data_IF_644191077048
#
_entry.id   IF_644191077048
#
_cell.length_a   1.000
_cell.length_b   1.000
_cell.length_c   1.000
_cell.angle_alpha   90.00
_cell.angle_beta   90.00
_cell.angle_gamma   90.00
#
_symmetry.space_group_name_H-M   'P 1'
#
loop_
_entity.id
_entity.type
_entity.pdbx_description
1 polymer ?
#
# COMPACT_ATOMS: atom_id res chain seq x y z
N UNK A 1 -4.38 -11.34 21.89
CA UNK A 1 -3.00 -11.61 21.28
C UNK A 1 -2.42 -10.54 21.47
N UNK A 2 -1.02 -9.85 21.27
CA UNK A 2 -0.35 -8.45 21.52
C UNK A 2 -0.71 -7.57 20.35
N UNK A 3 -0.65 -6.31 20.24
CA UNK A 3 -1.10 -5.40 18.97
C UNK A 3 0.40 -5.84 18.22
N UNK A 4 1.40 -6.56 18.32
CA UNK A 4 2.74 -5.89 17.78
C UNK A 4 2.84 -7.39 16.19
N UNK A 5 2.15 -7.68 15.87
CA UNK A 5 1.97 -8.17 14.46
C UNK A 5 1.45 -7.38 13.50
N UNK A 6 0.69 -6.10 14.01
CA UNK A 6 -0.67 -5.98 12.97
C UNK A 6 0.54 -4.19 11.57
N UNK A 7 2.03 -4.27 12.48
CA UNK A 7 2.00 -3.28 12.27
C UNK A 7 3.11 -3.47 11.12
N UNK A 8 3.95 -4.30 10.84
CA UNK A 8 5.51 -4.84 10.48
C UNK A 8 5.44 -5.18 8.79
N UNK A 9 4.45 -4.70 7.90
CA UNK A 9 3.42 -5.48 6.82
C UNK A 9 3.28 -4.00 5.84
N UNK A 10 3.51 -2.82 6.11
CA UNK A 10 3.71 -1.64 5.22
C UNK A 10 4.41 -2.04 3.92
N UNK A 11 5.01 -3.21 4.12
CA UNK A 11 6.84 -3.02 3.57
C UNK A 11 7.35 -3.65 2.18
N UNK A 12 6.42 -3.93 1.28
CA UNK A 12 6.93 -4.44 0.36
C UNK A 12 7.28 -3.57 -0.99
N UNK A 13 6.50 -2.42 -1.26
CA UNK A 13 6.57 -1.46 -2.20
C UNK A 13 7.66 -0.35 -1.30
N UNK A 14 7.33 0.12 0.04
CA UNK A 14 8.48 0.45 1.23
C UNK A 14 9.49 -0.01 1.32
N UNK A 15 9.94 -1.23 1.38
CA UNK A 15 11.68 -1.65 1.53
C UNK A 15 11.74 -1.82 0.31
N UNK A 16 11.36 -1.68 -0.90
CA UNK A 16 12.53 -1.22 -2.14
C UNK A 16 12.58 0.37 -2.49
N UNK A 17 11.85 1.28 -1.99
CA UNK A 17 11.66 2.93 -2.03
C UNK A 17 12.60 3.15 -0.57
N UNK A 18 12.15 2.48 0.51
CA UNK A 18 13.19 2.29 1.34
C UNK A 18 14.61 1.74 1.21
N UNK A 19 14.53 0.82 0.60
CA UNK A 19 16.23 0.21 -0.18
C UNK A 19 16.94 1.40 -1.33
N UNK A 20 16.00 2.32 -1.76
CA UNK A 20 16.31 3.35 -2.28
C UNK A 20 16.47 4.39 -2.12
N UNK A 21 16.07 4.84 -0.92
CA UNK A 21 16.28 6.01 -0.05
C UNK A 21 17.21 6.06 1.21
N UNK A 22 17.09 4.52 1.69
CA UNK A 22 18.76 4.48 2.13
C UNK A 22 19.48 4.16 1.45
N UNK A 23 20.09 3.82 0.50
CA UNK A 23 20.93 4.08 -0.71
C UNK A 23 21.36 5.38 -1.16
N UNK A 24 20.04 6.30 -0.90
CA UNK A 24 20.43 7.84 -1.48
C UNK A 24 20.77 8.76 0.15
N UNK A 25 20.13 8.46 1.04
CA UNK A 25 20.01 9.61 2.44
C UNK A 25 21.29 8.93 3.02
N UNK A 26 22.01 7.48 2.99
CA UNK A 26 22.61 6.54 3.84
C UNK A 26 23.47 5.85 3.10
N UNK A 27 24.98 5.89 1.99
CA UNK A 27 25.61 5.68 1.20
C UNK A 27 25.83 4.23 2.56
N UNK A 28 25.96 3.12 1.75
CA UNK A 28 26.89 1.83 2.70
C UNK A 28 28.03 1.88 3.10
N UNK A 29 28.67 2.96 3.02
CA UNK A 29 29.91 2.88 3.39
C UNK A 29 30.02 4.77 4.14
N UNK A 30 29.95 5.18 4.93
CA UNK A 30 30.10 6.45 5.37
C UNK A 30 31.54 6.91 6.26
N UNK A 31 32.75 7.75 5.15
CA UNK A 31 33.59 7.96 6.42
C UNK A 31 33.80 9.21 7.25
N UNK A 32 33.99 9.41 8.39
CA UNK A 32 34.02 10.53 8.89
C UNK A 32 35.53 11.48 8.64
N UNK A 33 35.54 12.78 8.04
CA UNK A 33 36.46 13.18 8.40
C UNK A 33 36.75 14.39 9.29
N UNK A 34 38.20 14.47 9.97
CA UNK A 34 38.47 15.69 11.02
C UNK A 34 38.20 17.01 10.05
N UNK A 35 37.75 17.95 10.56
CA UNK A 35 37.73 18.92 9.93
C UNK A 35 37.88 20.45 11.65
N UNK A 36 38.68 21.29 11.01
CA UNK A 36 38.70 22.41 11.57
C UNK A 36 37.90 23.36 12.08
N UNK A 37 36.95 23.64 10.59
CA UNK A 37 35.85 24.91 10.70
C UNK A 37 34.46 23.94 10.05
N UNK A 38 33.87 23.83 10.84
CA UNK A 38 31.85 23.65 10.19
C UNK A 38 31.20 24.73 10.41
N UNK A 39 30.96 25.29 8.80
CA UNK A 39 29.72 26.35 8.97
C UNK A 39 28.68 25.65 9.12
N UNK A 40 27.81 25.87 10.33
CA UNK A 40 26.44 25.43 10.65
C UNK A 40 25.72 26.70 9.78
N UNK A 41 24.95 26.08 8.49
CA UNK A 41 23.87 27.30 7.83
C UNK A 41 23.04 27.93 8.72
N UNK A 42 22.10 28.67 8.34
CA UNK A 42 21.47 29.60 8.74
C UNK A 42 20.54 29.31 10.00
N UNK A 43 20.17 27.83 9.14
CA UNK A 43 19.31 27.09 10.59
C UNK A 43 19.93 26.80 11.73
N UNK A 44 21.08 27.19 12.44
CA UNK A 44 22.41 27.08 13.02
C UNK A 44 22.87 27.86 14.04
N UNK A 45 22.06 28.69 14.62
CA UNK A 45 21.68 28.99 15.96
C UNK A 45 21.92 27.84 17.02
N UNK A 46 21.16 26.84 16.91
CA UNK A 46 20.69 25.96 17.79
C UNK A 46 21.94 25.29 18.13
N UNK A 47 22.61 24.97 17.20
CA UNK A 47 24.12 23.90 17.72
C UNK A 47 24.82 24.09 18.83
N UNK A 48 25.19 25.54 18.68
CA UNK A 48 25.66 26.19 19.61
C UNK A 48 25.30 26.58 21.44
N UNK A 49 23.92 26.35 21.29
CA UNK A 49 23.13 25.49 22.65
C UNK A 49 23.23 24.47 23.30
N UNK A 50 23.36 23.08 22.14
CA UNK A 50 23.25 21.92 22.21
C UNK A 50 24.83 21.73 22.43
N UNK A 51 25.87 22.32 22.20
CA UNK A 51 27.18 21.97 22.54
C UNK A 51 27.40 22.37 24.10
N UNK A 52 26.53 23.46 24.49
CA UNK A 52 26.91 24.33 25.90
C UNK A 52 25.98 23.43 26.65
N UNK A 53 24.82 23.08 26.43
CA UNK A 53 24.22 21.97 27.31
C UNK A 53 24.82 20.20 27.00
N UNK A 54 25.27 19.98 26.37
CA UNK A 54 26.26 18.65 26.62
C UNK A 54 27.54 18.82 27.36
N UNK A 55 27.90 20.06 27.65
CA UNK A 55 29.55 20.47 28.18
C UNK A 55 28.90 20.62 29.76
N UNK A 56 27.56 20.89 29.90
CA UNK A 56 27.01 21.23 31.42
C UNK A 56 26.77 19.93 31.95
N UNK A 57 26.50 18.94 30.65
CA UNK A 57 26.00 17.46 31.28
C UNK A 57 27.25 16.84 31.08
N UNK A 58 28.62 17.24 31.53
CA UNK A 58 30.10 16.60 31.75
C UNK A 58 30.34 16.08 30.29
N UNK A 59 29.98 16.17 29.32
CA UNK A 59 30.68 15.36 28.03
C UNK A 59 31.55 16.34 27.63
N UNK A 60 32.43 15.44 26.93
CA UNK A 60 34.11 16.44 26.60
C UNK A 60 33.70 15.92 25.07
N UNK A 61 34.20 17.35 24.33
CA UNK A 61 34.20 17.25 22.73
C UNK A 61 35.38 16.26 22.23
N UNK A 62 35.23 15.13 21.53
CA UNK A 62 35.64 14.57 20.72
C UNK A 62 36.45 15.32 19.41
N UNK A 63 35.53 16.00 18.84
CA UNK A 63 35.84 16.39 17.41
C UNK A 63 35.10 16.68 16.57
N UNK A 64 34.65 17.28 15.31
CA UNK A 64 34.39 18.17 14.40
C UNK A 64 34.70 17.38 12.92
N UNK A 65 33.52 16.47 12.42
CA UNK A 65 33.92 15.91 11.07
C UNK A 65 33.04 16.20 10.16
N UNK A 66 33.17 16.24 9.11
CA UNK A 66 32.38 16.37 7.56
C UNK A 66 32.38 14.40 7.43
N UNK A 67 31.51 14.44 6.89
CA UNK A 67 30.75 12.59 6.28
C UNK A 67 32.00 13.29 4.63
N UNK A 68 32.48 12.25 4.34
CA UNK A 68 32.62 11.80 2.89
C UNK A 68 31.65 10.49 2.40
N UNK A 69 30.40 10.83 1.20
CA UNK A 69 30.02 9.58 0.83
C UNK A 69 31.66 8.87 -0.07
N UNK A 70 31.95 7.62 0.20
CA UNK A 70 32.91 6.82 -0.22
C UNK A 70 32.53 6.74 -1.97
N UNK A 71 31.41 6.84 -2.87
CA UNK A 71 31.27 7.11 -3.99
C UNK A 71 31.27 8.09 -4.73
N UNK A 72 31.75 8.57 -5.98
CA UNK A 72 31.88 10.01 -6.44
C UNK A 72 30.13 10.37 -7.02
N UNK A 73 29.51 11.33 -6.40
CA UNK A 73 28.13 12.06 -7.10
C UNK A 73 27.31 11.57 -7.55
N UNK A 74 26.25 10.97 -6.83
CA UNK A 74 25.32 10.78 -6.90
C UNK A 74 24.27 12.49 -6.53
N UNK A 75 23.54 12.71 -7.45
CA UNK A 75 23.52 14.27 -7.60
C UNK A 75 23.05 15.01 -6.12
N UNK A 76 23.57 15.95 -6.05
CA UNK A 76 23.38 17.06 -5.05
C UNK A 76 23.08 16.71 -3.44
N UNK A 77 23.81 14.90 -3.07
CA UNK A 77 23.45 15.04 -1.04
C UNK A 77 24.25 15.76 -0.50
N UNK A 78 23.70 16.58 -0.01
CA UNK A 78 24.50 17.82 0.64
C UNK A 78 25.74 16.97 1.95
N UNK A 79 26.80 17.66 1.99
CA UNK A 79 27.28 17.49 2.86
C UNK A 79 26.75 17.53 4.57
N UNK A 80 26.97 16.14 5.28
CA UNK A 80 26.58 16.31 6.58
C UNK A 80 27.60 16.80 7.48
N UNK A 81 27.41 17.15 8.59
CA UNK A 81 28.38 17.58 9.41
C UNK A 81 28.21 16.84 10.75
N UNK A 82 29.24 16.74 11.58
CA UNK A 82 28.51 16.53 12.85
C UNK A 82 29.87 16.96 14.07
N UNK A 83 29.42 16.68 15.28
CA UNK A 83 30.21 17.30 16.34
C UNK A 83 29.91 16.08 17.26
N UNK A 84 31.27 15.05 17.51
CA UNK A 84 30.75 14.48 18.42
C UNK A 84 31.63 14.70 19.94
N UNK A 85 30.83 13.95 21.29
CA UNK A 85 31.07 14.00 22.09
C UNK A 85 31.24 12.56 23.17
N UNK A 86 31.85 12.64 24.34
CA UNK A 86 31.75 11.88 24.71
C UNK A 86 31.86 11.93 26.90
N UNK A 87 31.02 11.10 27.17
CA UNK A 87 30.87 11.31 28.79
C UNK A 87 31.84 10.33 29.51
N UNK A 88 33.14 10.86 30.63
CA UNK A 88 34.03 9.98 30.82
C UNK A 88 33.50 9.05 32.03
N UNK A 89 33.25 9.44 32.35
CA UNK A 89 32.07 8.46 33.78
C UNK A 89 31.08 7.32 33.02
N UNK A 90 29.79 8.23 32.56
CA UNK A 90 28.68 7.01 32.01
C UNK A 90 29.24 6.19 30.54
N UNK A 91 30.17 6.45 30.16
CA UNK A 91 30.52 5.13 28.96
C UNK A 91 29.54 5.86 27.71
N UNK A 92 29.20 7.02 27.93
CA UNK A 92 28.39 7.37 26.71
C UNK A 92 29.19 8.52 26.01
N UNK A 93 29.05 7.90 23.85
CA UNK A 93 29.09 8.84 23.06
C UNK A 93 27.86 9.74 22.67
N UNK A 94 27.92 10.94 22.08
CA UNK A 94 27.10 11.91 22.06
C UNK A 94 27.34 12.80 20.53
N UNK A 95 26.50 12.73 19.55
CA UNK A 95 27.13 13.08 18.34
C UNK A 95 25.47 13.94 17.77
N UNK A 96 25.93 15.08 17.43
CA UNK A 96 25.50 16.18 16.93
C UNK A 96 25.38 16.22 15.56
N UNK A 97 24.54 15.78 14.78
CA UNK A 97 24.62 15.65 13.23
C UNK A 97 23.54 17.30 12.68
N UNK A 98 24.18 17.65 11.88
CA UNK A 98 23.40 18.87 10.89
C UNK A 98 23.29 18.00 9.21
N UNK A 99 22.32 18.30 9.33
CA UNK A 99 21.77 17.72 7.56
C UNK A 99 20.86 18.92 6.92
N UNK A 100 19.69 18.93 5.86
CA UNK A 100 18.90 19.87 5.17
C UNK A 100 17.88 20.28 6.83
N UNK A 101 17.93 19.74 7.65
CA UNK A 101 16.86 20.21 8.52
C UNK A 101 17.34 20.81 9.77
N UNK A 102 16.81 20.73 10.95
CA UNK A 102 16.98 20.66 12.13
C UNK A 102 18.39 19.85 12.27
N UNK A 103 18.83 20.09 13.43
CA UNK A 103 20.24 19.37 14.08
C UNK A 103 19.35 18.19 14.89
N UNK A 104 19.68 17.03 14.56
CA UNK A 104 19.21 16.05 15.47
C UNK A 104 20.66 15.46 16.46
N UNK A 105 20.02 14.42 17.38
CA UNK A 105 21.09 13.99 18.23
C UNK A 105 21.09 12.64 18.37
N UNK A 106 22.21 11.77 18.48
CA UNK A 106 22.11 11.02 18.97
C UNK A 106 22.90 10.04 20.39
N UNK A 107 22.93 9.47 21.64
CA UNK A 107 23.48 9.06 22.39
C UNK A 107 23.61 7.71 22.61
N UNK A 108 24.68 6.91 22.82
CA UNK A 108 25.00 5.68 22.02
C UNK A 108 26.22 5.14 23.10
N UNK A 109 26.02 3.63 23.42
CA UNK A 109 26.71 3.23 24.92
C UNK A 109 26.56 1.51 24.11
N UNK A 110 27.73 1.36 24.00
CA UNK A 110 28.65 0.35 23.65
C UNK A 110 28.75 -0.87 24.71
N UNK A 111 28.39 -2.33 23.86
CA UNK A 111 28.27 -2.96 25.05
C UNK A 111 29.09 -3.94 24.69
N UNK A 112 29.76 -5.06 25.57
CA UNK A 112 30.85 -5.47 25.56
C UNK A 112 30.81 -7.03 25.19
N UNK A 113 29.52 -7.37 24.48
CA UNK A 113 29.42 -8.31 23.45
C UNK A 113 29.03 -8.03 22.27
N UNK A 114 29.61 -6.49 22.10
CA UNK A 114 29.14 -5.62 20.38
C UNK A 114 28.23 -5.85 20.03
N UNK A 115 26.81 -5.76 20.97
CA UNK A 115 25.48 -5.25 21.36
C UNK A 115 25.87 -3.67 21.17
N UNK A 116 24.78 -3.18 21.08
CA UNK A 116 25.07 -1.32 21.20
C UNK A 116 23.46 -0.74 21.63
N UNK A 117 23.15 -0.19 22.65
CA UNK A 117 22.71 0.56 23.19
C UNK A 117 22.21 2.01 22.81
N UNK A 118 21.07 2.74 22.14
CA UNK A 118 21.30 3.47 21.38
C UNK A 118 19.83 4.18 21.67
N UNK A 119 20.03 5.97 21.66
CA UNK A 119 19.01 6.73 21.24
C UNK A 119 19.16 7.86 20.38
N UNK A 120 18.07 7.81 19.11
CA UNK A 120 18.26 8.80 18.26
C UNK A 120 17.37 9.80 17.95
N UNK A 121 17.36 10.67 17.13
CA UNK A 121 16.23 11.25 16.67
C UNK A 121 15.93 10.78 15.03
N UNK A 122 17.03 10.52 14.19
CA UNK A 122 16.97 10.44 13.21
C UNK A 122 16.39 8.56 12.66
N UNK A 123 15.24 8.53 13.11
CA UNK A 123 15.27 7.03 13.04
C UNK A 123 14.15 6.86 12.07
N UNK A 124 14.07 7.33 10.94
CA UNK A 124 12.59 7.15 9.73
C UNK A 124 13.03 6.04 8.91
N UNK A 125 14.10 5.03 9.29
CA UNK A 125 14.62 3.72 8.45
C UNK A 125 14.84 2.51 9.32
N UNK A 126 14.93 2.73 10.80
CA UNK A 126 14.87 1.65 11.53
C UNK A 126 13.22 1.25 12.21
N UNK A 127 12.85 0.31 11.57
CA UNK A 127 11.40 -0.21 11.87
C UNK A 127 11.55 -1.70 12.57
N UNK A 128 10.43 -2.12 13.50
CA UNK A 128 10.78 -3.42 13.67
C UNK A 128 11.18 -4.60 13.16
N UNK A 129 10.94 -4.56 12.09
CA UNK A 129 11.15 -5.48 11.02
C UNK A 129 13.04 -4.90 10.32
N UNK A 130 13.23 -3.85 9.78
CA UNK A 130 14.76 -3.16 9.96
C UNK A 130 15.49 -3.18 11.09
N UNK A 131 15.29 -3.16 12.36
CA UNK A 131 16.35 -2.66 13.01
C UNK A 131 17.33 -4.42 13.46
N UNK A 132 18.54 -3.83 13.20
CA UNK A 132 19.37 -5.15 13.57
C UNK A 132 19.25 -5.61 15.08
N UNK A 133 19.33 -6.85 15.29
CA UNK A 133 19.38 -7.90 16.72
C UNK A 133 20.38 -7.08 17.74
N UNK A 134 21.74 -6.79 16.56
CA UNK A 134 22.48 -6.06 17.62
C UNK A 134 22.27 -4.55 18.05
N UNK A 135 21.25 -3.74 17.95
CA UNK A 135 20.78 -2.59 17.80
C UNK A 135 19.62 -2.37 18.68
N UNK A 136 20.27 -2.07 19.78
CA UNK A 136 18.62 -2.04 21.03
C UNK A 136 18.69 -0.57 21.08
N UNK A 137 17.54 -0.24 20.78
CA UNK A 137 16.94 1.58 20.51
C UNK A 137 15.91 1.95 21.80
N UNK A 138 16.16 2.70 22.73
CA UNK A 138 15.23 2.99 23.70
C UNK A 138 14.78 4.43 23.70
N UNK A 139 14.17 5.06 24.59
CA UNK A 139 13.79 6.65 24.82
C UNK A 139 12.67 6.75 24.10
N UNK A 140 12.62 7.97 24.32
CA UNK A 140 11.30 8.84 22.93
C UNK A 140 11.23 8.39 21.52
N UNK A 141 10.00 8.46 20.98
CA UNK A 141 9.58 8.47 19.45
C UNK A 141 9.55 9.76 19.22
N UNK A 142 10.19 11.07 18.90
CA UNK A 142 9.63 12.63 18.86
C UNK A 142 8.70 12.20 17.43
N UNK A 143 8.03 13.12 17.22
CA UNK A 143 7.54 13.09 15.97
C UNK A 143 7.92 14.86 15.62
N UNK A 144 8.83 14.95 14.78
CA UNK A 144 9.56 16.20 14.08
C UNK A 144 8.75 17.39 13.55
N UNK A 145 7.28 16.87 13.28
CA UNK A 145 6.69 18.12 12.87
C UNK A 145 6.02 19.11 14.21
N UNK A 146 5.74 18.27 15.63
CA UNK A 146 5.66 19.25 16.52
C UNK A 146 6.87 19.43 17.90
N UNK A 147 8.14 19.71 16.98
CA UNK A 147 9.02 20.54 17.28
C UNK A 147 9.12 21.46 16.65
N UNK A 148 8.67 22.80 17.49
CA UNK A 148 8.85 23.81 16.39
C UNK A 148 9.72 25.10 17.01
N UNK A 149 9.62 25.03 18.07
CA UNK A 149 10.91 25.81 19.06
C UNK A 149 11.94 24.87 19.70
N UNK A 150 13.18 25.80 19.94
CA UNK A 150 14.77 25.13 20.68
C UNK A 150 14.55 24.14 21.93
N UNK A 151 13.44 24.87 22.57
CA UNK A 151 13.14 24.16 23.96
C UNK A 151 12.51 23.06 23.53
N UNK A 152 11.96 22.47 22.97
CA UNK A 152 11.17 21.18 22.40
C UNK A 152 11.99 19.96 22.01
N UNK A 153 13.26 20.52 21.18
CA UNK A 153 14.16 19.63 21.06
C UNK A 153 15.13 19.56 21.90
N UNK A 154 15.75 20.57 23.27
CA UNK A 154 16.23 20.40 24.37
C UNK A 154 15.60 19.48 25.07
N UNK A 155 14.34 19.63 25.46
CA UNK A 155 13.13 18.46 26.28
C UNK A 155 13.47 17.16 26.17
N UNK A 156 13.02 16.78 24.47
CA UNK A 156 13.36 15.61 24.14
C UNK A 156 14.93 15.22 23.94
N UNK A 157 15.98 15.76 24.13
CA UNK A 157 17.26 15.23 24.04
C UNK A 157 17.52 15.33 25.61
N UNK A 158 16.54 15.82 26.86
CA UNK A 158 16.72 15.35 28.31
C UNK A 158 16.36 13.98 28.18
N UNK A 159 14.80 13.89 28.05
CA UNK A 159 14.34 12.38 27.86
C UNK A 159 14.97 11.38 27.23
N UNK A 160 15.80 11.76 25.93
CA UNK A 160 16.60 10.69 25.37
C UNK A 160 18.22 10.43 26.49
N UNK A 161 18.75 11.12 26.89
CA UNK A 161 19.66 11.58 27.68
C UNK A 161 19.30 10.09 28.82
N UNK A 162 18.23 10.83 29.68
CA UNK A 162 17.91 9.75 30.69
C UNK A 162 17.39 8.35 30.80
N UNK A 163 16.74 8.19 29.11
CA UNK A 163 16.15 6.79 28.87
C UNK A 163 17.64 6.36 28.69
N UNK A 164 18.86 6.67 28.43
CA UNK A 164 19.99 5.78 28.21
C UNK A 164 21.16 5.90 29.77
N UNK A 165 20.61 6.97 30.44
CA UNK A 165 21.30 6.56 31.59
C UNK A 165 20.38 5.48 32.77
N UNK A 166 18.97 5.35 32.86
CA UNK A 166 18.09 4.76 33.42
C UNK A 166 17.84 3.09 32.99
N UNK A 167 18.38 3.01 31.07
CA UNK A 167 18.15 1.51 30.87
C UNK A 167 19.66 0.44 31.43
N UNK A 168 19.11 -0.27 31.97
CA UNK A 168 20.18 -1.04 33.12
C UNK A 168 21.47 -1.58 31.96
N UNK A 169 22.89 -1.33 32.81
CA UNK A 169 23.45 -2.03 32.60
C UNK A 169 23.56 -3.47 32.12
N UNK A 170 23.84 -3.90 30.90
CA UNK A 170 24.41 -5.43 30.36
C UNK A 170 25.06 -6.06 31.07
N UNK A 171 24.34 -7.62 31.57
CA UNK A 171 25.53 -8.34 32.46
C UNK A 171 26.84 -8.46 32.11
N UNK A 172 27.25 -8.25 30.19
CA UNK A 172 28.45 -8.47 29.54
C UNK A 172 29.25 -6.80 30.05
N UNK A 173 28.68 -5.89 30.86
CA UNK A 173 29.17 -4.58 30.78
C UNK A 173 29.22 -4.00 29.37
N UNK A 174 30.05 -2.92 29.74
CA UNK A 174 29.98 -1.74 28.76
C UNK A 174 31.57 -1.56 28.23
N UNK A 175 31.72 -1.26 27.03
CA UNK A 175 33.40 -1.28 26.66
C UNK A 175 33.64 0.53 27.25
N UNK A 176 34.92 0.12 27.55
CA UNK A 176 35.46 1.49 27.86
C UNK A 176 35.98 2.44 26.51
N UNK A 177 35.24 3.82 26.36
CA UNK A 177 36.01 4.61 25.29
C UNK A 177 36.58 5.61 25.73
N UNK A 178 37.64 5.28 24.20
CA UNK A 178 38.63 6.46 23.93
C UNK A 178 38.00 7.44 22.90
N UNK A 179 38.76 8.39 22.85
CA UNK A 179 38.65 9.62 21.89
C UNK A 179 39.15 9.21 20.87
N UNK A 180 39.95 8.37 21.29
CA UNK A 180 41.34 8.24 19.52
C UNK A 180 40.68 6.92 18.77
N UNK A 181 39.77 6.00 18.92
CA UNK A 181 39.46 5.01 18.55
C UNK A 181 37.84 5.19 17.94
N UNK A 182 37.51 6.39 18.07
CA UNK A 182 35.93 7.33 17.79
C UNK A 182 35.84 6.92 16.38
N UNK A 183 36.16 7.64 15.38
CA UNK A 183 36.05 7.36 14.02
C UNK A 183 36.01 5.70 13.64
N UNK A 184 37.15 4.85 13.76
CA UNK A 184 37.10 3.61 13.92
C UNK A 184 35.42 2.57 14.27
N UNK A 185 34.98 3.16 15.72
CA UNK A 185 33.78 2.74 16.38
C UNK A 185 32.87 3.22 15.70
N UNK A 186 32.76 4.54 15.18
CA UNK A 186 31.59 5.24 14.06
C UNK A 186 31.52 4.39 13.38
N UNK A 187 32.67 3.88 12.54
CA UNK A 187 32.46 3.91 11.09
C UNK A 187 32.38 2.26 11.11
N UNK A 188 33.06 1.54 12.04
CA UNK A 188 32.59 -0.05 11.76
C UNK A 188 30.88 -0.45 12.80
N UNK A 189 30.26 0.59 13.43
CA UNK A 189 29.45 0.63 13.50
C UNK A 189 27.65 0.91 12.56
N UNK A 190 28.16 1.84 11.98
CA UNK A 190 27.26 2.03 10.56
C UNK A 190 27.87 1.17 9.57
N UNK A 191 28.78 0.77 9.50
CA UNK A 191 29.36 -0.33 7.85
C UNK A 191 28.49 -1.94 8.34
N UNK A 192 28.39 -1.94 9.58
CA UNK A 192 27.82 -3.07 10.12
C UNK A 192 26.21 -3.07 10.27
N UNK A 193 25.67 -1.88 10.92
CA UNK A 193 24.16 -1.32 10.72
C UNK A 193 23.81 -1.09 9.13
N UNK A 194 24.32 -1.07 8.03
CA UNK A 194 23.79 -0.58 6.83
C UNK A 194 23.84 -1.95 6.54
N UNK A 195 24.98 -3.25 6.58
CA UNK A 195 24.77 -4.10 5.86
C UNK A 195 23.45 -5.30 6.86
N UNK A 196 23.60 -5.38 7.60
CA UNK A 196 22.02 -5.90 8.63
C UNK A 196 21.39 -6.05 7.81
N UNK A 197 20.71 -4.34 7.84
CA UNK A 197 20.11 -3.65 7.42
C UNK A 197 19.43 -4.07 5.92
N UNK A 198 20.55 -4.57 5.31
CA UNK A 198 20.44 -4.61 3.51
C UNK A 198 19.94 -6.09 4.02
N UNK A 199 20.67 -7.10 4.32
CA UNK A 199 20.20 -8.35 4.99
C UNK A 199 19.20 -8.56 5.26
N UNK A 200 18.29 -7.97 6.36
CA UNK A 200 17.01 -8.33 6.62
C UNK A 200 15.81 -7.72 5.51
N UNK A 201 16.44 -6.59 4.89
CA UNK A 201 15.74 -6.22 3.51
C UNK A 201 15.31 -7.44 2.33
N UNK A 202 16.40 -7.82 2.34
CA UNK A 202 16.92 -8.91 0.99
C UNK A 202 15.87 -10.23 2.11
N UNK A 203 16.02 -10.50 2.95
CA UNK A 203 15.23 -11.55 3.26
C UNK A 203 13.55 -11.31 3.43
N UNK A 204 13.19 -10.35 4.20
CA UNK A 204 11.99 -10.06 3.53
C UNK A 204 11.13 -9.49 1.71
N UNK A 205 12.33 -9.64 1.13
CA UNK A 205 11.84 -9.68 -0.22
C UNK A 205 11.90 -10.75 -1.00
N UNK A 206 12.73 -11.90 -0.34
CA UNK A 206 12.61 -13.22 -0.91
C UNK A 206 11.15 -13.95 -0.16
N UNK A 207 11.40 -13.93 0.84
CA UNK A 207 10.14 -14.62 1.70
C UNK A 207 8.71 -13.91 1.25
N UNK A 208 8.38 -13.07 0.65
CA UNK A 208 6.86 -12.33 -0.03
C UNK A 208 6.96 -12.46 -1.62
N UNK A 209 7.74 -13.37 -2.15
CA UNK A 209 8.13 -13.60 -3.79
C UNK A 209 6.61 -14.48 -3.65
N UNK A 210 5.82 -13.83 -4.75
CA UNK A 210 4.81 -14.57 -5.25
C UNK A 210 4.85 -15.80 -6.17
N UNK A 211 3.98 -16.85 -6.53
CA UNK A 211 4.68 -17.95 -6.48
C UNK A 211 3.52 -18.61 -8.34
N UNK A 212 2.53 -17.75 -8.14
CA UNK A 212 1.86 -18.06 -8.83
C UNK A 212 1.63 -17.28 -10.12
N UNK A 213 1.92 -17.86 -11.60
CA UNK A 213 1.78 -18.08 -13.02
C UNK A 213 1.31 -16.81 -13.24
N UNK A 214 0.12 -16.32 -12.93
CA UNK A 214 -0.55 -15.27 -13.38
C UNK A 214 0.25 -14.03 -13.11
N UNK A 215 -0.09 -13.97 -11.33
CA UNK A 215 0.53 -12.56 -10.61
C UNK A 215 2.27 -12.87 -11.41
N UNK A 216 3.33 -13.38 -12.08
CA UNK A 216 4.15 -12.84 -12.73
C UNK A 216 4.17 -12.50 -14.06
N UNK A 217 2.79 -11.83 -14.81
CA UNK A 217 2.64 -11.71 -15.82
C UNK A 217 2.53 -10.18 -15.39
N UNK A 218 2.44 -9.57 -14.39
CA UNK A 218 2.18 -8.43 -13.93
C UNK A 218 3.06 -7.79 -13.05
N UNK A 219 3.88 -7.13 -12.89
CA UNK A 219 5.28 -6.36 -12.60
C UNK A 219 4.43 -5.73 -11.60
N UNK A 220 3.82 -6.46 -10.36
CA UNK A 220 3.36 -5.53 -9.31
C UNK A 220 4.04 -5.41 -8.57
N UNK A 221 4.29 -3.92 -7.99
CA UNK A 221 4.59 -3.84 -6.62
C UNK A 221 3.54 -3.61 -5.14
N UNK A 222 3.81 -4.81 -4.51
CA UNK A 222 2.28 -4.81 -3.53
C UNK A 222 2.83 -3.86 -2.25
N UNK A 223 1.92 -3.08 -1.66
CA UNK A 223 2.31 -2.35 -0.57
C UNK A 223 2.24 -3.30 0.93
N UNK A 224 1.52 -4.33 0.66
CA UNK A 224 1.74 -4.96 1.63
C UNK A 224 1.85 -6.73 1.80
N UNK A 225 2.54 -7.60 2.39
CA UNK A 225 2.77 -9.45 2.36
C UNK A 225 0.87 -9.69 2.38
N UNK A 226 0.78 -10.20 1.08
CA UNK A 226 -0.71 -10.53 1.01
C UNK A 226 -1.10 -11.61 2.01
N UNK A 227 -0.28 -12.76 2.46
CA UNK A 227 -0.82 -12.96 3.53
C UNK A 227 -1.78 -12.23 4.74
N UNK A 228 -1.09 -11.40 5.12
CA UNK A 228 -1.83 -10.25 6.19
C UNK A 228 -2.68 -9.67 5.51
N UNK A 229 -3.02 -9.32 4.33
CA UNK A 229 -3.86 -9.12 3.62
C UNK A 229 -5.27 -9.43 3.51
N UNK A 230 -4.61 -10.95 2.67
CA UNK A 230 -6.10 -12.10 3.18
C UNK A 230 -6.51 -12.52 4.14
N UNK A 231 -5.47 -12.64 5.50
CA UNK A 231 -5.78 -12.77 7.07
C UNK A 231 -6.90 -11.89 7.42
N UNK A 232 -6.42 -10.09 7.25
CA UNK A 232 -7.68 -9.22 7.40
C UNK A 232 -8.56 -9.11 6.78
N UNK A 233 -8.39 -8.91 5.78
CA UNK A 233 -10.06 -9.27 4.62
C UNK A 233 -10.38 -10.64 5.17
N UNK A 234 -10.18 -11.64 5.53
CA UNK A 234 -11.01 -12.88 6.36
C UNK A 234 -11.31 -12.49 7.52
N UNK A 235 -10.93 -12.03 8.34
CA UNK A 235 -11.13 -11.50 9.75
C UNK A 235 -11.90 -9.90 10.02
N UNK A 236 -11.96 -9.37 9.11
CA UNK A 236 -13.29 -8.18 8.88
C UNK A 236 -14.77 -8.80 8.48
N UNK A 237 -14.07 -9.68 7.54
CA UNK A 237 -15.49 -10.71 6.73
C UNK A 237 -15.81 -11.29 7.44
N UNK A 238 -15.62 -11.57 8.51
CA UNK A 238 -16.60 -12.41 10.00
C UNK A 238 -16.85 -12.13 10.86
N UNK A 239 -16.29 -10.53 11.01
CA UNK A 239 -16.96 -9.52 11.69
C UNK A 239 -18.20 -9.13 10.88
N UNK A 240 -18.51 -9.19 9.71
CA UNK A 240 -20.04 -8.85 9.62
C UNK A 240 -21.01 -9.55 9.79
N UNK A 241 -20.76 -11.09 10.55
CA UNK A 241 -21.59 -12.04 10.78
C UNK A 241 -22.70 -11.37 12.19
N UNK A 242 -22.45 -10.30 12.53
CA UNK A 242 -22.73 -9.89 14.18
C UNK A 242 -23.67 -8.72 14.05
N UNK A 243 -24.04 -7.74 13.29
CA UNK A 243 -24.80 -6.81 13.33
C UNK A 243 -25.87 -6.41 12.36
N UNK A 244 -26.55 -4.99 12.73
CA UNK A 244 -27.44 -4.70 12.30
C UNK A 244 -26.87 -3.81 10.76
N UNK A 245 -26.86 -4.57 9.47
CA UNK A 245 -25.47 -3.91 8.30
C UNK A 245 -25.82 -2.66 7.77
N UNK A 246 -25.04 -1.64 7.46
CA UNK A 246 -25.26 -0.33 6.67
C UNK A 246 -24.93 -0.62 5.15
N UNK A 247 -25.27 0.15 4.37
CA UNK A 247 -24.58 0.57 3.25
C UNK A 247 -23.06 0.36 3.50
N UNK A 248 -22.39 0.96 4.00
CA UNK A 248 -20.96 1.23 3.99
C UNK A 248 -20.46 -0.45 4.50
N UNK A 249 -21.08 -1.03 5.35
CA UNK A 249 -20.28 -2.29 5.76
C UNK A 249 -21.13 -3.59 4.57
N UNK A 250 -22.15 -2.99 3.69
CA UNK A 250 -22.23 -3.85 2.64
C UNK A 250 -21.24 -3.55 1.56
N UNK A 251 -21.02 -2.29 1.24
CA UNK A 251 -19.93 -1.91 -0.02
C UNK A 251 -18.70 -2.92 0.41
N UNK A 252 -18.24 -2.65 2.23
CA UNK A 252 -17.08 -3.33 2.51
C UNK A 252 -16.85 -4.85 2.94
N UNK A 253 -17.75 -5.54 2.41
CA UNK A 253 -18.05 -7.18 2.34
C UNK A 253 -17.96 -7.21 0.99
N UNK A 254 -18.46 -6.50 0.24
CA UNK A 254 -18.53 -6.39 -1.35
C UNK A 254 -17.02 -6.84 -1.95
N UNK A 255 -16.18 -5.71 -1.31
CA UNK A 255 -14.93 -5.47 -1.71
C UNK A 255 -14.13 -6.88 -1.39
N UNK A 256 -14.21 -6.81 -0.30
CA UNK A 256 -13.64 -7.90 0.70
C UNK A 256 -13.87 -8.93 -0.16
N UNK A 257 -14.80 -9.44 -0.66
CA UNK A 257 -15.29 -10.74 -1.29
C UNK A 257 -14.64 -10.57 -2.50
N UNK A 258 -14.22 -9.53 -3.05
CA UNK A 258 -13.50 -9.11 -4.50
C UNK A 258 -11.75 -9.31 -4.59
N UNK A 259 -11.52 -8.93 -3.43
CA UNK A 259 -10.14 -9.48 -3.06
C UNK A 259 -9.61 -10.50 -2.88
N UNK A 260 -10.49 -11.50 -2.04
CA UNK A 260 -10.49 -13.01 -2.02
C UNK A 260 -10.76 -13.83 -3.59
N UNK A 261 -11.18 -13.42 -4.16
CA UNK A 261 -11.41 -13.81 -5.59
C UNK A 261 -10.06 -13.38 -6.56
N UNK A 262 -9.63 -12.26 -5.94
CA UNK A 262 -8.94 -11.76 -7.18
C UNK A 262 -7.56 -12.68 -6.78
N UNK A 263 -7.51 -12.63 -5.32
CA UNK A 263 -6.11 -13.37 -4.59
C UNK A 263 -6.04 -14.70 -5.48
N UNK A 264 -6.86 -15.17 -5.44
CA UNK A 264 -7.25 -17.18 -6.14
C UNK A 264 -6.78 -16.91 -7.22
N UNK A 265 -7.20 -15.74 -8.48
CA UNK A 265 -7.13 -15.82 -9.60
C UNK A 265 -5.72 -15.38 -9.89
N UNK A 266 -5.04 -14.61 -8.87
CA UNK A 266 -3.68 -13.96 -9.46
C UNK A 266 -2.70 -15.57 -8.59
N UNK A 267 -3.02 -16.18 -8.26
CA UNK A 267 -2.37 -17.65 -8.21
C UNK A 267 -1.63 -17.23 -6.85
N UNK A 268 -2.08 -16.77 -5.54
CA UNK A 268 -0.68 -16.22 -4.54
C UNK A 268 -0.82 -17.63 -3.47
N UNK A 269 0.34 -17.69 -2.90
CA UNK A 269 0.44 -18.91 -2.60
C UNK A 269 -0.17 -19.69 -1.51
N UNK A 270 -0.96 -18.46 -0.67
CA UNK A 270 -2.05 -19.10 0.26
C UNK A 270 -3.62 -18.65 0.01
N UNK A 271 -3.77 -17.80 -1.17
CA UNK A 271 -4.96 -18.29 -1.42
C UNK A 271 -6.28 -19.21 -1.25
N UNK A 272 -6.93 -18.83 -0.78
CA UNK A 272 -8.21 -19.64 -0.41
C UNK A 272 -9.39 -20.28 -1.35
N UNK A 273 -10.26 -20.74 -1.19
CA UNK A 273 -11.29 -21.14 -2.31
C UNK A 273 -12.27 -20.11 -2.11
N UNK A 274 -12.58 -19.19 -3.33
CA UNK A 274 -13.20 -18.12 -3.04
C UNK A 274 -15.26 -18.56 -2.80
N UNK A 275 -15.91 -19.25 -3.36
CA UNK A 275 -16.51 -19.79 -3.45
C UNK A 275 -17.45 -19.30 -2.35
N UNK A 276 -17.45 -19.52 -1.00
CA UNK A 276 -18.27 -19.15 0.11
C UNK A 276 -18.25 -17.37 0.06
N UNK A 277 -17.03 -17.28 0.17
CA UNK A 277 -17.25 -15.56 -0.23
C UNK A 277 -17.74 -14.83 -1.67
N UNK A 278 -17.48 -15.07 -2.71
CA UNK A 278 -18.39 -14.96 -3.58
C UNK A 278 -19.97 -14.88 -3.35
N UNK A 279 -20.43 -15.95 -2.73
CA UNK A 279 -21.85 -16.30 -2.75
C UNK A 279 -22.58 -15.15 -2.07
N UNK A 280 -21.57 -15.26 -0.52
CA UNK A 280 -22.06 -13.99 0.51
C UNK A 280 -21.62 -12.66 -0.03
N UNK A 281 -20.98 -12.47 -0.98
CA UNK A 281 -20.91 -11.41 -2.36
C UNK A 281 -22.29 -10.96 -2.64
N UNK A 282 -22.40 -11.99 -3.32
CA UNK A 282 -23.80 -11.82 -3.92
C UNK A 282 -24.74 -11.42 -3.05
N UNK A 283 -25.09 -12.03 -2.07
CA UNK A 283 -26.05 -11.91 -1.14
C UNK A 283 -26.00 -10.52 -0.30
N UNK A 284 -25.16 -10.05 -0.28
CA UNK A 284 -24.88 -8.72 -0.13
C UNK A 284 -25.11 -7.08 -0.69
N UNK A 285 -24.50 -7.84 -2.14
CA UNK A 285 -24.90 -7.15 -3.33
C UNK A 285 -26.66 -6.80 -3.37
N UNK A 286 -27.43 -8.09 -3.17
CA UNK A 286 -28.36 -7.97 -3.38
C UNK A 286 -29.36 -7.06 -2.42
N UNK A 287 -28.69 -7.19 -1.20
CA UNK A 287 -29.38 -6.74 -0.10
C UNK A 287 -28.71 -5.14 0.08
N UNK A 288 -27.65 -4.83 -0.79
CA UNK A 288 -27.65 -3.34 -0.87
C UNK A 288 -28.18 -3.03 -1.29
N UNK A 289 -28.79 -3.27 -2.66
CA UNK A 289 -29.96 -2.63 -3.71
C UNK A 289 -30.90 -3.34 -3.12
N UNK A 290 -31.69 -4.22 -2.74
CA UNK A 290 -32.97 -4.77 -2.39
C UNK A 290 -33.65 -4.63 -1.16
N UNK A 291 -32.90 -4.31 0.07
CA UNK A 291 -32.46 -4.64 1.44
C UNK A 291 -33.37 -3.03 2.20
N UNK A 292 -33.58 -3.68 3.40
CA UNK A 292 -34.07 -2.25 4.39
C UNK A 292 -33.08 -1.87 5.15
N UNK A 293 -31.84 -1.97 5.26
CA UNK A 293 -30.94 -1.33 5.18
C UNK A 293 -30.82 0.60 6.15
N UNK A 294 -31.62 0.70 5.17
CA UNK A 294 -31.81 2.12 4.95
C UNK A 294 -32.83 2.56 5.92
N UNK A 295 -33.41 1.95 6.41
CA UNK A 295 -35.11 2.39 7.59
C UNK A 295 -34.36 1.43 8.66
N UNK A 296 -33.70 0.51 8.94
CA UNK A 296 -33.33 -0.15 9.99
C UNK A 296 -31.66 -0.21 10.64
N UNK A 297 -31.14 0.75 9.46
CA UNK A 297 -29.35 1.20 10.20
C UNK A 297 -29.54 2.75 10.71
N UNK A 298 -28.49 2.84 11.54
CA UNK A 298 -27.76 4.19 11.74
C UNK A 298 -27.18 4.79 10.78
N UNK A 299 -27.94 6.05 10.88
CA UNK A 299 -27.20 6.81 9.56
C UNK A 299 -28.20 7.67 8.93
N UNK A 300 -29.11 6.86 8.25
CA UNK A 300 -30.13 7.32 7.13
C UNK A 300 -31.66 7.09 7.78
N UNK A 301 -31.82 7.72 8.95
CA UNK A 301 -33.06 7.25 9.61
C UNK A 301 -34.47 8.49 8.62
N UNK A 302 -35.39 7.75 8.37
CA UNK A 302 -36.40 8.73 7.39
C UNK A 302 -36.30 9.18 5.95
N UNK A 303 -34.80 8.33 5.06
CA UNK A 303 -35.38 8.32 3.88
C UNK A 303 -36.06 8.24 3.53
N UNK A 304 -36.81 8.91 1.99
CA UNK A 304 -37.66 8.00 1.26
C UNK A 304 -36.60 6.82 0.10
N UNK A 305 -37.54 5.86 -0.19
CA UNK A 305 -36.73 5.19 -1.62
C UNK A 305 -36.17 5.37 -2.32
N UNK A 306 -36.73 7.17 -2.96
CA UNK A 306 -35.98 7.77 -3.94
C UNK A 306 -34.86 8.49 -3.35
N UNK A 307 -35.10 9.23 -2.40
CA UNK A 307 -33.73 10.01 -1.52
C UNK A 307 -32.97 9.24 -1.29
N UNK A 308 -32.76 7.52 -1.06
CA UNK A 308 -32.10 6.39 -1.36
C UNK A 308 -31.47 6.07 -2.60
N UNK A 309 -32.27 6.36 -3.96
CA UNK A 309 -31.66 5.76 -4.83
C UNK A 309 -30.70 7.20 -5.49
N UNK A 310 -30.65 8.05 -5.08
CA UNK A 310 -29.52 9.61 -5.01
C UNK A 310 -28.32 9.35 -4.32
N UNK A 311 -28.42 8.65 -3.55
CA UNK A 311 -27.52 8.57 -2.13
C UNK A 311 -26.45 7.07 -2.43
N UNK A 312 -26.74 6.30 -3.55
CA UNK A 312 -26.01 5.17 -3.61
C UNK A 312 -24.95 5.45 -4.69
N UNK A 313 -23.65 5.06 -4.36
CA UNK A 313 -22.75 4.89 -5.13
C UNK A 313 -22.54 2.62 -5.64
N UNK A 314 -23.56 3.01 -6.85
CA UNK A 314 -23.91 2.00 -7.39
C UNK A 314 -23.00 0.99 -8.32
N UNK A 315 -22.12 1.81 -8.81
CA UNK A 315 -21.02 1.04 -10.14
C UNK A 315 -20.37 -0.11 -9.16
N UNK A 316 -19.51 0.16 -8.37
CA UNK A 316 -18.89 -1.11 -8.03
C UNK A 316 -19.50 -1.87 -7.27
N UNK A 317 -20.27 -2.20 -6.31
CA UNK A 317 -21.26 -3.07 -5.93
C UNK A 317 -21.92 -3.82 -6.64
N UNK A 318 -22.50 -3.12 -8.03
CA UNK A 318 -23.57 -3.61 -9.11
C UNK A 318 -22.44 -4.51 -10.22
N UNK A 319 -20.92 -3.70 -10.17
CA UNK A 319 -19.94 -4.75 -11.09
C UNK A 319 -19.54 -5.81 -10.04
N UNK A 320 -18.89 -5.74 -8.87
CA UNK A 320 -19.11 -6.80 -8.37
C UNK A 320 -19.89 -7.63 -8.27
N UNK A 321 -21.13 -7.65 -7.47
CA UNK A 321 -21.98 -8.34 -7.61
C UNK A 321 -22.63 -9.50 -9.07
N UNK A 322 -22.49 -8.98 -10.22
CA UNK A 322 -22.73 -8.96 -11.51
C UNK A 322 -21.42 -10.37 -11.45
N UNK A 323 -20.11 -9.70 -11.72
CA UNK A 323 -18.95 -10.61 -11.84
C UNK A 323 -19.24 -12.20 -10.65
N UNK A 324 -19.61 -11.71 -9.84
CA UNK A 324 -19.50 -12.58 -8.79
C UNK A 324 -20.48 -14.07 -8.72
N UNK A 325 -21.87 -13.28 -9.87
CA UNK A 325 -23.33 -13.81 -9.60
C UNK A 325 -22.86 -14.63 -11.56
N UNK A 326 -22.33 -14.12 -12.22
CA UNK A 326 -21.65 -14.81 -13.46
C UNK A 326 -20.56 -16.16 -13.20
N UNK A 327 -19.88 -15.49 -12.01
CA UNK A 327 -18.99 -16.94 -12.22
C UNK A 327 -19.57 -17.89 -11.37
N UNK A 328 -20.74 -17.53 -10.27
CA UNK A 328 -21.40 -18.89 -9.68
C UNK A 328 -22.35 -19.06 -10.78
N UNK A 329 -22.70 -18.48 -11.76
CA UNK A 329 -23.66 -19.21 -12.61
C UNK A 329 -25.61 -18.94 -12.05
N UNK A 330 -24.80 -17.89 -10.98
CA UNK A 330 -26.34 -17.70 -10.68
C UNK A 330 -27.62 -16.55 -11.70
N UNK A 331 -28.07 -17.59 -12.47
CA UNK A 331 -28.68 -16.80 -13.64
C UNK A 331 -30.15 -16.14 -13.35
N UNK A 332 -30.74 -16.45 -12.06
CA UNK A 332 -31.90 -15.76 -11.68
C UNK A 332 -31.64 -14.34 -10.72
N UNK A 333 -30.30 -14.66 -10.22
CA UNK A 333 -30.22 -13.64 -9.38
C UNK A 333 -29.45 -12.43 -10.34
N UNK A 334 -28.61 -12.77 -11.63
CA UNK A 334 -28.20 -11.75 -12.31
C UNK A 334 -29.98 -10.77 -13.42
N UNK A 335 -31.09 -11.75 -13.45
CA UNK A 335 -32.05 -10.52 -13.85
C UNK A 335 -32.53 -10.25 -12.15
N UNK A 336 -32.32 -10.66 -11.64
CA UNK A 336 -32.76 -9.58 -10.22
C UNK A 336 -32.44 -8.45 -9.98
N UNK A 337 -30.50 -8.67 -9.99
CA UNK A 337 -29.77 -7.73 -9.94
C UNK A 337 -29.61 -6.58 -11.21
N UNK A 338 -30.12 -6.97 -12.62
CA UNK A 338 -30.39 -6.23 -13.86
C UNK A 338 -31.91 -5.17 -13.42
N UNK A 339 -32.77 -6.00 -13.09
CA UNK A 339 -34.16 -5.11 -12.62
C UNK A 339 -34.08 -4.07 -11.83
N UNK A 340 -32.99 -3.56 -10.71
CA UNK A 340 -32.88 -2.51 -9.68
C UNK A 340 -32.59 -1.70 -10.76
N UNK A 341 -32.11 -1.34 -12.12
CA UNK A 341 -31.48 -0.19 -13.19
C UNK A 341 -33.17 0.04 -13.78
N UNK A 342 -33.48 1.12 -13.34
CA UNK A 342 -34.80 1.75 -14.38
C UNK A 342 -34.01 2.50 -15.36
N UNK A 343 -34.81 3.35 -15.78
CA UNK A 343 -34.99 4.53 -16.99
C UNK A 343 -34.60 5.34 -16.78
N UNK A 344 -34.87 5.55 -15.59
CA UNK A 344 -34.90 7.05 -15.22
C UNK A 344 -34.06 7.29 -14.14
N UNK A 345 -32.97 6.15 -13.92
CA UNK A 345 -31.93 6.28 -12.67
C UNK A 345 -30.99 7.12 -13.20
N UNK A 346 -30.52 7.87 -12.21
CA UNK A 346 -29.31 9.01 -12.27
C UNK A 346 -28.32 8.22 -12.58
N UNK A 347 -27.15 9.08 -13.03
CA UNK A 347 -25.75 8.17 -12.86
C UNK A 347 -25.27 8.63 -12.16
N UNK A 348 -23.91 8.20 -11.44
CA UNK A 348 -23.86 8.42 -10.45
C UNK A 348 -22.32 9.68 -10.77
N UNK A 349 -22.57 10.95 -9.73
CA UNK A 349 -21.85 11.88 -9.82
C UNK A 349 -20.52 11.53 -9.96
N UNK A 350 -20.03 11.06 -10.74
CA UNK A 350 -18.46 10.57 -11.00
C UNK A 350 -17.63 11.52 -11.83
N UNK A 351 -16.14 10.99 -11.73
CA UNK A 351 -15.67 12.33 -12.72
C UNK A 351 -16.22 11.69 -14.43
N UNK A 352 -16.24 12.93 -15.51
CA UNK A 352 -16.26 12.48 -16.49
C UNK A 352 -15.87 11.07 -17.54
N UNK A 353 -14.42 10.14 -17.11
CA UNK A 353 -14.03 9.38 -16.99
C UNK A 353 -14.75 7.89 -17.13
N UNK A 354 -15.78 8.31 -16.26
CA UNK A 354 -16.66 6.96 -15.75
C UNK A 354 -18.22 6.71 -16.20
N UNK A 355 -18.66 8.20 -16.49
CA UNK A 355 -19.86 8.64 -17.00
C UNK A 355 -20.29 8.14 -18.17
N UNK A 356 -19.67 7.92 -19.18
CA UNK A 356 -20.29 6.90 -20.36
C UNK A 356 -19.73 5.42 -20.07
N UNK A 357 -19.09 4.78 -19.55
CA UNK A 357 -18.97 3.30 -18.87
C UNK A 357 -20.11 3.24 -17.79
N UNK A 358 -20.55 4.20 -17.44
CA UNK A 358 -21.58 3.84 -16.45
C UNK A 358 -23.17 3.49 -17.22
N UNK A 359 -23.51 4.75 -18.51
CA UNK A 359 -24.01 4.38 -19.89
C UNK A 359 -24.06 2.54 -20.18
N UNK A 360 -22.45 2.51 -20.58
CA UNK A 360 -22.04 0.82 -20.83
C UNK A 360 -22.74 -0.22 -20.01
N UNK A 361 -23.00 -0.21 -18.99
CA UNK A 361 -23.31 -0.95 -17.78
C UNK A 361 -25.38 -1.43 -17.96
N UNK A 362 -25.37 0.24 -17.90
CA UNK A 362 -26.91 0.66 -17.91
C UNK A 362 -27.48 -0.21 -18.94
N UNK A 363 -26.70 -0.12 -20.55
CA UNK A 363 -27.39 -0.92 -21.92
C UNK A 363 -27.38 -2.44 -21.53
N UNK A 364 -26.19 -2.71 -21.14
CA UNK A 364 -26.14 -4.09 -20.92
C UNK A 364 -26.42 -4.71 -19.80
N UNK A 365 -27.01 -4.33 -18.80
CA UNK A 365 -27.99 -4.88 -18.28
C UNK A 365 -29.27 -5.05 -18.52
N UNK A 366 -29.79 -3.71 -19.09
CA UNK A 366 -30.94 -3.80 -19.74
C UNK A 366 -30.93 -4.59 -20.62
N UNK A 367 -30.12 -5.39 -21.84
CA UNK A 367 -30.36 -6.29 -22.97
C UNK A 367 -30.07 -7.22 -22.02
N UNK A 368 -29.66 -7.78 -20.60
CA UNK A 368 -30.15 -8.96 -19.92
C UNK A 368 -31.50 -9.41 -20.13
N UNK A 369 -32.88 -8.40 -19.77
CA UNK A 369 -33.76 -8.66 -18.66
C UNK A 369 -34.57 -8.94 -20.17
N UNK A 370 -35.77 -10.08 -19.67
CA UNK A 370 -36.62 -10.29 -20.38
C UNK A 370 -37.33 -9.43 -21.49
N UNK A 371 -37.61 -8.17 -20.44
CA UNK A 371 -37.99 -6.70 -21.77
C UNK A 371 -36.75 -5.68 -21.27
N UNK A 372 -36.16 -5.49 -22.16
CA UNK A 372 -35.08 -4.12 -22.47
C UNK A 372 -36.05 -2.93 -22.05
N UNK A 373 -35.17 -2.12 -21.09
CA UNK A 373 -35.51 -0.71 -21.14
C UNK A 373 -35.72 0.13 -22.36
N UNK A 374 -36.78 1.00 -21.96
CA UNK A 374 -36.73 2.00 -23.42
C UNK A 374 -35.03 3.15 -23.38
N UNK A 375 -34.91 3.26 -24.76
CA UNK A 375 -33.93 4.76 -25.00
C UNK A 375 -32.50 3.75 -25.74
N UNK A 376 -32.11 2.47 -25.49
CA UNK A 376 -31.13 1.92 -25.64
C UNK A 376 -30.47 2.48 -26.41
N UNK A 377 -31.56 2.48 -27.74
CA UNK A 377 -30.82 3.43 -28.75
C UNK A 377 -29.92 4.74 -28.83
N UNK A 378 -30.44 5.67 -27.81
CA UNK A 378 -29.79 6.70 -27.49
C UNK A 378 -28.57 6.96 -26.46
N UNK A 379 -28.85 5.87 -26.14
CA UNK A 379 -27.75 5.04 -24.78
C UNK A 379 -26.53 5.24 -26.08
N UNK A 380 -26.60 3.83 -26.86
CA UNK A 380 -26.01 3.04 -27.59
C UNK A 380 -25.11 5.06 -28.40
N UNK A 381 -26.41 5.32 -29.34
CA UNK A 381 -25.71 6.54 -30.08
C UNK A 381 -24.50 7.87 -29.12
N UNK A 382 -25.22 7.67 -27.45
CA UNK A 382 -24.32 8.29 -26.93
C UNK A 382 -22.83 7.91 -26.83
N UNK A 383 -23.13 6.60 -26.42
CA UNK A 383 -21.51 5.90 -26.18
C UNK A 383 -20.54 6.08 -27.58
N UNK A 384 -21.25 5.62 -28.80
CA UNK A 384 -20.73 5.80 -29.90
C UNK A 384 -20.23 7.45 -30.28
N UNK A 385 -20.66 8.42 -29.42
CA UNK A 385 -20.34 9.82 -29.88
C UNK A 385 -19.12 10.46 -28.78
N UNK A 386 -19.52 9.37 -27.63
CA UNK A 386 -18.29 9.44 -26.95
C UNK A 386 -16.61 9.84 -27.29
N UNK A 387 -15.87 10.76 -26.36
CA UNK A 387 -14.56 11.42 -27.01
C UNK A 387 -13.58 9.82 -26.53
N UNK A 388 -13.84 8.93 -25.68
CA UNK A 388 -12.99 8.50 -24.90
C UNK A 388 -12.88 7.22 -25.31
N UNK A 389 -12.19 6.08 -25.60
CA UNK A 389 -11.86 4.77 -26.45
C UNK A 389 -12.23 4.03 -25.54
N UNK A 390 -12.37 3.90 -24.27
CA UNK A 390 -12.69 2.39 -23.42
C UNK A 390 -14.13 2.34 -23.78
N UNK A 391 -15.31 3.36 -23.61
CA UNK A 391 -16.81 2.98 -23.23
C UNK A 391 -16.78 2.67 -25.17
N UNK A 392 -16.01 2.62 -26.28
CA UNK A 392 -16.70 2.46 -27.60
C UNK A 392 -16.12 1.04 -28.08
N UNK A 393 -14.64 0.57 -27.03
CA UNK A 393 -14.28 -0.67 -27.01
C UNK A 393 -15.19 -2.23 -26.43
N UNK A 394 -15.49 -1.42 -25.17
CA UNK A 394 -16.97 -2.47 -24.44
C UNK A 394 -17.77 -2.10 -25.54
N UNK A 395 -18.44 -1.78 -26.23
CA UNK A 395 -20.03 -1.52 -26.90
C UNK A 395 -19.28 -2.16 -28.38
N UNK A 396 -18.03 -2.03 -28.77
CA UNK A 396 -17.92 -2.89 -30.05
C UNK A 396 -18.05 -4.49 -29.60
N UNK A 397 -17.20 -5.14 -28.24
CA UNK A 397 -17.10 -6.38 -27.65
C UNK A 397 -18.89 -6.74 -27.51
N UNK A 398 -19.85 -5.59 -26.58
CA UNK A 398 -20.88 -6.44 -26.85
C UNK A 398 -22.01 -6.54 -27.85
N UNK A 399 -21.50 -5.60 -28.85
CA UNK A 399 -21.55 -5.68 -30.54
C UNK A 399 -21.60 -7.32 -30.90
N UNK A 400 -20.38 -7.47 -30.79
CA UNK A 400 -20.21 -9.05 -31.59
C UNK A 400 -20.65 -10.03 -30.48
N UNK A 401 -21.26 -9.69 -29.51
CA UNK A 401 -21.40 -10.66 -28.90
C UNK A 401 -23.10 -10.79 -28.83
N UNK A 402 -23.66 -9.85 -29.09
CA UNK A 402 -24.88 -9.74 -29.46
C UNK A 402 -24.81 -10.17 -30.94
N UNK A 403 -24.33 -9.85 -31.61
CA UNK A 403 -24.11 -10.56 -33.46
C UNK A 403 -23.65 -12.02 -33.28
N UNK A 404 -23.41 -12.70 -32.54
CA UNK A 404 -22.17 -13.95 -31.94
C UNK A 404 -21.20 -13.97 -33.11
N UNK A 405 -20.77 -12.61 -33.06
CA UNK A 405 -19.56 -12.77 -34.30
C UNK A 405 -18.40 -13.50 -33.38
N UNK A 406 -17.51 -14.44 -33.20
CA UNK A 406 -16.30 -14.87 -32.80
C UNK A 406 -15.41 -14.23 -33.05
N UNK A 407 -15.16 -13.92 -34.38
CA UNK A 407 -14.18 -12.88 -35.25
C UNK A 407 -14.00 -11.43 -34.31
N UNK A 408 -15.10 -11.40 -34.52
CA UNK A 408 -15.25 -9.48 -33.97
C UNK A 408 -14.91 -9.15 -32.43
N UNK A 409 -15.35 -10.50 -31.94
CA UNK A 409 -15.53 -10.56 -30.30
C UNK A 409 -13.75 -10.57 -29.79
N UNK A 410 -12.95 -11.43 -30.31
CA UNK A 410 -11.62 -12.27 -29.66
C UNK A 410 -10.78 -10.51 -30.63
N UNK A 411 -11.03 -9.80 -31.70
CA UNK A 411 -10.58 -8.80 -31.84
C UNK A 411 -10.97 -7.56 -31.29
N UNK A 412 -12.36 -7.13 -30.59
CA UNK A 412 -12.28 -6.56 -30.09
C UNK A 412 -11.96 -6.31 -28.40
N UNK A 413 -11.95 -7.82 -27.82
CA UNK A 413 -11.57 -7.97 -27.10
C UNK A 413 -9.46 -7.81 -26.42
N UNK A 414 -9.37 -8.30 -27.36
CA UNK A 414 -7.87 -7.63 -27.03
C UNK A 414 -7.46 -6.25 -27.72
N UNK A 415 -7.95 -5.37 -28.30
CA UNK A 415 -7.94 -3.97 -28.41
C UNK A 415 -8.75 -3.41 -27.21
N UNK A 416 -9.53 -3.74 -26.70
CA UNK A 416 -10.00 -3.54 -24.75
C UNK A 416 -8.81 -3.63 -23.95
N UNK A 417 -8.47 -5.40 -24.48
CA UNK A 417 -7.57 -5.44 -22.93
C UNK A 417 -6.01 -4.87 -23.20
N UNK A 418 -5.76 -4.32 -24.54
CA UNK A 418 -4.53 -3.78 -24.26
C UNK A 418 -4.89 -2.39 -23.86
N UNK A 419 -5.60 -1.84 -24.38
CA UNK A 419 -5.99 -0.47 -23.71
C UNK A 419 -6.25 -0.15 -21.90
N UNK A 420 -7.03 -1.31 -21.60
CA UNK A 420 -7.27 -1.46 -20.26
C UNK A 420 -5.01 -1.92 -19.33
N UNK A 421 -4.22 -2.46 -20.31
CA UNK A 421 -3.41 -2.77 -19.66
C UNK A 421 -2.08 -1.65 -19.89
N UNK A 422 -2.25 -1.16 -21.24
CA UNK A 422 -1.67 0.24 -21.05
C UNK A 422 -1.91 1.19 -20.18
N UNK A 423 -3.27 1.79 -19.59
CA UNK A 423 -4.24 2.34 -18.83
C UNK A 423 -3.43 2.13 -17.48
N UNK A 424 -3.29 0.87 -17.12
CA UNK A 424 -3.10 0.36 -15.60
C UNK A 424 -1.55 0.16 -15.61
N UNK A 425 -0.53 -0.14 -16.27
CA UNK A 425 0.65 0.06 -16.31
C UNK A 425 1.30 0.85 -15.63
N UNK A 426 1.08 2.26 -15.50
CA UNK A 426 2.09 3.04 -14.54
C UNK A 426 1.25 2.81 -13.30
N UNK A 427 0.21 2.37 -12.91
CA UNK A 427 -0.34 2.44 -11.41
C UNK A 427 0.27 1.40 -10.85
N UNK A 428 0.39 0.02 -11.82
CA UNK A 428 1.25 -1.02 -11.24
C UNK A 428 2.56 -1.10 -10.54
N UNK A 429 3.33 -0.56 -11.52
CA UNK A 429 4.79 0.18 -11.21
C UNK A 429 4.70 1.04 -10.29
N UNK A 430 3.92 1.35 -9.73
CA UNK A 430 4.28 2.42 -8.52
C UNK A 430 3.42 1.62 -7.56
N UNK A 431 2.78 0.45 -7.81
CA UNK A 431 2.05 -0.17 -6.26
C UNK A 431 1.05 0.79 -6.16
N UNK A 432 0.25 1.62 -6.60
CA UNK A 432 -1.13 1.98 -6.61
C UNK A 432 -1.98 1.07 -7.18
N UNK A 433 -1.90 -0.13 -8.09
CA UNK A 433 -2.92 -1.02 -8.20
C UNK A 433 -3.18 -2.51 -7.77
N UNK A 434 -3.80 -2.38 -6.95
CA UNK A 434 -3.83 -3.86 -6.06
C UNK A 434 -3.81 -5.09 -6.73
N UNK A 435 -4.84 -5.00 -7.91
CA UNK A 435 -5.09 -6.49 -9.06
C UNK A 435 -5.21 -5.70 -9.88
N UNK A 436 -4.95 -6.55 -11.06
CA UNK A 436 -4.47 -6.31 -12.75
C UNK A 436 -5.87 -7.59 -13.03
N UNK A 437 -7.00 -6.83 -12.85
CA UNK A 437 -8.07 -7.48 -13.27
C UNK A 437 -9.15 -6.56 -14.33
N UNK A 438 -9.35 -6.83 -15.25
CA UNK A 438 -10.27 -6.56 -16.45
C UNK A 438 -11.92 -6.24 -16.12
N UNK A 439 -12.31 -5.99 -14.73
CA UNK A 439 -13.69 -6.46 -14.64
C UNK A 439 -14.54 -6.37 -15.41
N UNK A 440 -14.73 -5.39 -16.12
CA UNK A 440 -16.02 -5.05 -17.08
C UNK A 440 -15.49 -6.03 -18.39
N UNK A 441 -14.68 -6.37 -18.93
CA UNK A 441 -13.80 -7.48 -20.15
C UNK A 441 -14.48 -8.93 -19.05
N UNK A 442 -14.24 -8.97 -18.29
CA UNK A 442 -14.57 -10.30 -17.40
C UNK A 442 -15.78 -10.47 -17.42
N UNK A 443 -16.73 -9.83 -16.96
CA UNK A 443 -18.09 -10.09 -16.81
C UNK A 443 -18.84 -10.14 -18.49
N UNK A 444 -18.24 -9.21 -19.94
CA UNK A 444 -18.78 -9.65 -21.19
C UNK A 444 -18.10 -10.54 -21.20
N UNK A 445 -16.56 -11.27 -21.04
CA UNK A 445 -16.30 -12.47 -21.52
C UNK A 445 -17.49 -13.71 -20.42
N UNK A 446 -17.69 -13.63 -19.34
CA UNK A 446 -18.30 -15.12 -18.83
C UNK A 446 -20.32 -14.62 -19.66
N UNK A 447 -20.97 -13.32 -19.95
CA UNK A 447 -21.69 -13.45 -20.87
C UNK A 447 -21.74 -13.86 -22.45
N UNK A 448 -20.50 -14.00 -22.96
CA UNK A 448 -19.99 -14.55 -23.80
C UNK A 448 -20.22 -16.16 -24.41
N UNK A 449 -19.34 -16.31 -23.14
CA UNK A 449 -19.00 -17.99 -22.76
C UNK A 449 -20.98 -18.75 -22.54
N UNK A 450 -21.50 -17.77 -21.27
CA UNK A 450 -22.82 -18.42 -21.59
C UNK A 450 -23.81 -18.31 -22.75
N UNK A 451 -23.57 -17.50 -23.58
CA UNK A 451 -24.46 -17.32 -25.10
C UNK A 451 -23.82 -18.07 -26.29
N UNK A 452 -22.28 -19.07 -25.88
CA UNK A 452 -22.16 -19.73 -26.65
C UNK A 452 -20.77 -19.57 -27.47
N UNK A 453 -20.42 -18.37 -27.17
CA UNK A 453 -19.01 -18.00 -27.81
C UNK A 453 -17.91 -18.75 -27.09
N UNK A 454 -16.53 -19.13 -27.76
CA UNK A 454 -15.50 -19.54 -27.22
C UNK A 454 -15.24 -18.66 -26.67
N UNK A 455 -14.14 -18.86 -25.38
CA UNK A 455 -13.13 -17.99 -24.87
C UNK A 455 -12.05 -17.60 -25.90
N UNK A 456 -11.71 -16.26 -26.05
CA UNK A 456 -10.95 -15.49 -27.02
C UNK A 456 -10.20 -15.69 -26.93
N UNK A 457 -9.08 -15.93 -27.88
CA UNK A 457 -7.47 -16.06 -28.04
C UNK A 457 -6.81 -14.96 -27.99
N UNK A 458 -6.52 -14.73 -26.53
CA UNK A 458 -5.03 -13.81 -26.41
C UNK A 458 -4.44 -13.81 -25.91
N UNK A 459 -2.67 -12.86 -25.93
CA UNK A 459 -2.00 -12.93 -25.79
C UNK A 459 -2.14 -13.60 -24.21
N UNK A 460 -0.86 -13.93 -23.49
CA UNK A 460 -1.27 -14.89 -22.19
C UNK A 460 -1.15 -13.66 -20.91
N UNK A 461 -0.74 -12.89 -21.11
CA UNK A 461 -0.68 -11.41 -20.39
C UNK A 461 -2.07 -11.02 -20.19
N UNK A 462 -2.79 -10.38 -21.62
CA UNK A 462 -4.46 -9.98 -21.53
C UNK A 462 -5.20 -11.39 -21.43
N UNK A 463 -4.94 -12.39 -21.31
CA UNK A 463 -6.05 -13.86 -20.84
C UNK A 463 -5.71 -13.39 -19.13
N UNK A 464 -4.27 -13.32 -18.67
CA UNK A 464 -4.77 -13.44 -17.21
C UNK A 464 -4.94 -12.36 -16.79
N UNK A 465 -5.62 -11.50 -17.25
CA UNK A 465 -6.50 -10.34 -16.23
C UNK A 465 -7.90 -10.17 -16.45
N UNK A 466 -8.38 -11.27 -17.25
CA UNK A 466 -9.66 -12.09 -17.27
C UNK A 466 -9.99 -12.85 -16.00
N UNK A 467 -10.68 -12.70 -15.45
CA UNK A 467 -11.29 -13.40 -14.66
C UNK A 467 -12.36 -14.44 -15.21
N UNK A 468 -11.75 -15.82 -14.92
CA UNK A 468 -12.60 -16.89 -15.27
C UNK A 468 -13.07 -18.00 -14.35
N UNK A 469 -14.48 -18.67 -14.46
CA UNK A 469 -14.54 -19.78 -13.54
C UNK A 469 -13.49 -20.68 -13.71
N UNK A 470 -12.68 -21.16 -14.79
CA UNK A 470 -11.50 -21.96 -14.72
C UNK A 470 -10.28 -21.35 -13.95
N UNK A 471 -10.15 -19.96 -13.63
CA UNK A 471 -8.88 -19.04 -13.36
C UNK A 471 -8.96 -19.16 -11.57
N UNK A 472 -10.48 -19.87 -10.75
CA UNK A 472 -11.20 -19.65 -9.96
C UNK A 472 -10.99 -21.20 -9.28
N UNK A 473 -10.90 -22.35 -10.58
CA UNK A 473 -10.91 -23.65 -10.52
C UNK A 473 -12.55 -24.24 -9.82
N UNK A 474 -13.13 -23.15 -10.65
CA UNK A 474 -14.66 -23.78 -10.76
C UNK A 474 -15.09 -24.14 -11.77
N UNK A 475 -15.02 -25.26 -11.63
CA UNK A 475 -15.64 -26.47 -12.85
C UNK A 475 -16.90 -26.74 -12.79
#
# INVERSE_FOLDING_TARGET
MKKSEAQSLNNFSEMHAIKEAIATKYPPTRSLTETRRIRWGFSGAFVELYQEWLADEAFVPIGLFKTTPVRPRVNNIPDFYCSAYYHPQEQIEALIYKGGGPAGIEFVRYNADSTITITTMDMQMLTPATTPDFYHRIGPEPDPESLQEVEDYLTVFREMLEAIRTEPLPECGCLELNSEEFLQRFENRYARLMEEVDQKIDSLLESSKPVGKRFCLFIFVLKEPMEKVLKHNIHEFKGFEFHNISAEQLIQKIGISFDIMCYKHLEFAKAITPVSYMQQGVDAALEYFFGNWWQEGTGYEGLSESEKNRELHWIEPFVHGMLFILLLQRWDDLSKLCSWLHADIEIEDTTDFEKEVLLFFKLVASSLLPEPLAGLDEIRSSIERCRLKRPKLLLKIWDAIEAMDQSAYEQSMDESLTLYLESVESYIKKGLFQFCVAEFQSVLCLIALKKGLAFPKLPEKSAAALVTRETLGLS
#
